data_IF_395389391973
#
_entry.id   IF_395389391973
#
_cell.length_a   1.000
_cell.length_b   1.000
_cell.length_c   1.000
_cell.angle_alpha   90.00
_cell.angle_beta   90.00
_cell.angle_gamma   90.00
#
_symmetry.space_group_name_H-M   'P 1'
#
loop_
_entity.id
_entity.type
_entity.pdbx_description
1 polymer ?
#
# COMPACT_ATOMS: atom_id res chain seq x y z
N UNK A 1 24.95 5.46 19.63
CA UNK A 1 24.65 5.31 18.15
C UNK A 1 24.63 3.45 17.61
N UNK A 2 23.57 2.70 17.46
CA UNK A 2 23.48 1.04 17.41
C UNK A 2 23.59 1.47 15.82
N UNK A 3 24.92 1.05 15.53
CA UNK A 3 25.42 0.49 13.85
C UNK A 3 24.44 -0.50 13.61
N UNK A 4 22.50 0.00 12.76
CA UNK A 4 22.09 -1.11 12.07
C UNK A 4 22.66 -1.24 11.22
N UNK A 5 23.25 -2.50 10.85
CA UNK A 5 23.75 -3.27 10.25
C UNK A 5 22.57 -2.62 8.61
N UNK A 6 22.88 -2.32 8.00
CA UNK A 6 21.94 -2.68 6.64
C UNK A 6 21.42 -3.67 5.58
N UNK A 7 20.04 -3.50 5.93
CA UNK A 7 19.72 -5.09 5.59
C UNK A 7 18.92 -4.81 3.85
N UNK A 8 20.46 -4.82 3.12
CA UNK A 8 19.97 -4.86 1.32
C UNK A 8 18.96 -5.68 1.17
N UNK A 9 18.44 -6.98 1.49
CA UNK A 9 18.05 -7.51 1.38
C UNK A 9 16.76 -7.41 1.52
N UNK A 10 15.93 -6.81 2.48
CA UNK A 10 14.80 -6.00 2.77
C UNK A 10 14.38 -4.67 1.57
N UNK A 11 15.83 -3.85 1.42
CA UNK A 11 15.11 -2.75 0.72
C UNK A 11 14.73 -3.55 -0.80
N UNK A 12 15.91 -4.13 -1.41
CA UNK A 12 15.36 -5.36 -2.36
C UNK A 12 14.48 -5.39 -2.84
N UNK A 13 13.71 -6.62 -1.38
CA UNK A 13 12.07 -7.18 -1.65
C UNK A 13 11.14 -5.77 -1.38
N UNK A 14 11.62 -4.66 -1.06
CA UNK A 14 10.84 -3.33 -0.95
C UNK A 14 10.71 -2.94 -2.42
N UNK A 15 11.56 -2.87 -3.17
CA UNK A 15 11.86 -2.72 -4.72
C UNK A 15 10.88 -3.63 -5.67
N UNK A 16 11.70 -4.95 -5.21
CA UNK A 16 10.69 -5.60 -6.49
C UNK A 16 9.12 -5.91 -5.77
N UNK A 17 8.79 -5.48 -4.62
CA UNK A 17 7.16 -5.66 -4.17
C UNK A 17 6.71 -4.22 -4.99
N UNK A 18 6.86 -3.19 -5.10
CA UNK A 18 6.80 -2.05 -6.07
C UNK A 18 6.42 -2.04 -7.18
N UNK A 19 7.56 -2.70 -7.81
CA UNK A 19 7.67 -2.69 -9.31
C UNK A 19 6.82 -4.24 -9.75
N UNK A 20 6.39 -5.04 -8.83
CA UNK A 20 5.52 -5.74 -9.32
C UNK A 20 3.95 -5.07 -8.99
N UNK A 21 4.00 -4.14 -8.42
CA UNK A 21 2.31 -3.89 -7.93
C UNK A 21 2.34 -2.43 -9.26
N UNK A 22 3.25 -1.58 -9.80
CA UNK A 22 3.53 -1.22 -10.76
C UNK A 22 3.00 -2.04 -12.46
N UNK A 23 3.92 -3.31 -12.40
CA UNK A 23 3.52 -3.86 -13.60
C UNK A 23 2.05 -4.52 -13.49
N UNK A 24 1.26 -4.80 -12.44
CA UNK A 24 0.15 -5.35 -12.83
C UNK A 24 -0.47 -4.30 -13.19
N UNK A 25 -0.50 -3.01 -12.45
CA UNK A 25 -1.49 -1.84 -12.93
C UNK A 25 -1.32 -1.33 -14.35
N UNK A 26 0.21 -1.57 -14.89
CA UNK A 26 0.21 -1.52 -15.68
C UNK A 26 -0.20 -2.23 -16.90
N UNK A 27 -0.63 -3.68 -16.32
CA UNK A 27 -1.23 -4.84 -17.48
C UNK A 27 0.20 -5.89 -17.67
N UNK A 28 0.94 -5.44 -17.61
CA UNK A 28 2.71 -6.39 -17.52
C UNK A 28 2.59 -7.54 -17.17
N UNK A 29 1.80 -7.91 -16.24
CA UNK A 29 2.03 -8.74 -15.27
C UNK A 29 0.85 -9.24 -14.38
N UNK A 30 0.45 -10.42 -14.15
CA UNK A 30 -0.98 -10.58 -13.65
C UNK A 30 -0.85 -11.09 -12.05
N UNK A 31 0.13 -11.39 -11.74
CA UNK A 31 -0.08 -11.80 -10.19
C UNK A 31 0.79 -10.72 -9.33
N UNK A 32 1.28 -9.23 -10.11
CA UNK A 32 1.77 -8.29 -9.49
C UNK A 32 1.22 -7.95 -8.19
N UNK A 33 -0.21 -7.82 -8.03
CA UNK A 33 -1.16 -7.84 -6.97
C UNK A 33 -0.07 -8.01 -5.68
N UNK A 34 0.65 -8.97 -5.79
CA UNK A 34 0.82 -10.28 -4.62
C UNK A 34 2.24 -9.24 -4.20
N UNK A 35 3.10 -8.18 -4.80
CA UNK A 35 3.50 -7.16 -4.11
C UNK A 35 3.10 -6.48 -2.83
N UNK A 36 1.80 -6.15 -2.71
CA UNK A 36 1.07 -5.89 -1.49
C UNK A 36 1.65 -6.75 -0.17
N UNK A 37 1.27 -8.38 -0.49
CA UNK A 37 1.43 -9.55 0.33
C UNK A 37 2.69 -9.35 0.68
N UNK A 38 3.77 -8.88 0.10
CA UNK A 38 4.98 -8.87 0.42
C UNK A 38 5.54 -7.96 1.05
N UNK A 39 4.79 -6.80 1.05
CA UNK A 39 4.88 -5.27 1.76
C UNK A 39 4.47 -5.54 3.15
N UNK A 40 3.60 -6.02 3.47
CA UNK A 40 2.41 -6.98 4.73
C UNK A 40 4.02 -7.84 5.29
N UNK A 41 4.07 -8.30 4.95
CA UNK A 41 5.44 -9.28 5.62
C UNK A 41 6.40 -8.74 5.91
N UNK A 42 7.21 -7.67 5.00
CA UNK A 42 8.21 -6.49 5.62
C UNK A 42 7.77 -6.02 6.38
N UNK A 43 6.53 -5.44 6.38
CA UNK A 43 6.07 -4.60 7.87
C UNK A 43 6.25 -5.41 9.29
N UNK A 44 5.53 -6.54 9.42
CA UNK A 44 5.15 -7.32 9.46
C UNK A 44 6.72 -7.37 10.63
N UNK A 45 8.00 -7.87 9.94
CA UNK A 45 9.30 -8.32 10.08
C UNK A 45 9.66 -6.53 11.03
N UNK A 46 9.65 -5.81 10.18
CA UNK A 46 10.44 -4.28 10.75
C UNK A 46 9.97 -4.01 11.61
N UNK A 47 8.35 -3.86 11.91
CA UNK A 47 7.58 -2.94 13.00
C UNK A 47 7.76 -4.03 14.33
N UNK A 48 7.87 -5.15 14.33
CA UNK A 48 8.15 -6.22 15.39
C UNK A 48 9.70 -6.02 15.79
N UNK A 49 10.45 -6.11 14.61
CA UNK A 49 12.43 -5.78 15.06
C UNK A 49 12.23 -4.51 16.15
N UNK A 50 11.95 -3.29 15.42
CA UNK A 50 12.12 -1.95 15.89
C UNK A 50 11.16 -1.75 17.55
N UNK A 51 10.23 -2.73 17.45
CA UNK A 51 9.40 -2.54 19.29
C UNK A 51 10.24 -3.65 20.01
N UNK A 52 10.64 -4.97 19.69
CA UNK A 52 11.81 -5.03 20.10
C UNK A 52 12.80 -4.88 20.47
N UNK A 53 13.60 -4.31 19.66
CA UNK A 53 14.97 -3.40 20.20
C UNK A 53 14.67 -2.15 20.92
N UNK A 54 13.25 -1.86 21.01
CA UNK A 54 13.42 -0.03 21.70
C UNK A 54 13.48 -0.28 23.26
N UNK A 55 14.37 0.72 23.44
CA UNK A 55 14.87 0.81 24.98
C UNK A 55 13.98 2.04 25.79
N UNK A 56 13.96 1.34 26.68
CA UNK A 56 13.33 2.70 28.17
C UNK A 56 11.99 1.98 28.89
N UNK A 57 10.75 2.49 28.92
CA UNK A 57 9.69 2.55 29.70
C UNK A 57 8.58 2.42 28.51
N UNK A 58 7.26 1.79 28.67
CA UNK A 58 6.34 1.45 27.82
C UNK A 58 6.08 2.44 27.20
N UNK A 59 5.75 3.44 27.45
CA UNK A 59 5.17 5.22 27.62
C UNK A 59 5.91 5.81 26.62
N UNK A 60 7.28 5.96 26.45
CA UNK A 60 8.44 6.40 26.11
C UNK A 60 8.44 5.21 24.51
N UNK A 61 8.69 4.29 24.76
CA UNK A 61 8.49 3.60 23.85
C UNK A 61 7.70 3.68 22.62
N UNK A 62 6.42 3.77 22.92
CA UNK A 62 5.17 3.52 22.38
C UNK A 62 4.92 5.08 21.76
N UNK A 63 5.25 6.10 22.51
CA UNK A 63 5.62 7.84 22.32
C UNK A 63 6.71 7.87 21.24
N UNK A 64 7.59 7.04 20.98
CA UNK A 64 8.83 7.47 20.02
C UNK A 64 8.07 6.36 19.01
N UNK A 65 8.15 5.20 18.94
CA UNK A 65 7.64 4.90 17.89
C UNK A 65 6.33 5.39 17.06
N UNK A 66 5.42 5.57 17.21
CA UNK A 66 4.00 6.38 16.62
C UNK A 66 4.89 7.45 16.05
N UNK A 67 5.39 8.61 17.00
CA UNK A 67 6.34 9.49 16.53
C UNK A 67 7.37 9.40 15.20
N UNK A 68 7.74 8.48 14.75
CA UNK A 68 8.67 7.85 14.26
C UNK A 68 7.63 7.46 13.00
N UNK A 69 6.55 7.02 12.96
CA UNK A 69 5.81 6.66 11.73
C UNK A 69 5.20 7.64 11.33
N UNK A 70 4.50 8.49 12.26
CA UNK A 70 4.00 9.94 11.61
C UNK A 70 4.56 10.33 10.90
N UNK A 71 5.80 10.75 11.24
CA UNK A 71 6.95 11.61 10.44
C UNK A 71 7.05 10.84 8.67
N UNK A 72 7.38 9.49 9.57
CA UNK A 72 7.46 9.23 7.73
C UNK A 72 6.64 8.71 7.07
N UNK A 73 5.32 8.74 7.44
CA UNK A 73 3.78 8.66 6.65
C UNK A 73 3.18 9.55 6.42
N UNK A 74 2.83 10.53 7.57
CA UNK A 74 1.76 11.57 6.88
C UNK A 74 2.39 12.46 6.30
N UNK A 75 3.31 13.28 5.99
CA UNK A 75 3.54 14.68 5.32
C UNK A 75 3.39 14.10 3.42
N UNK A 76 4.21 12.68 3.15
CA UNK A 76 4.03 12.17 1.85
C UNK A 76 2.93 11.67 1.43
N UNK A 77 2.16 10.96 2.44
CA UNK A 77 0.40 10.37 2.05
C UNK A 77 0.10 11.58 2.15
N UNK A 78 -0.35 12.95 3.13
CA UNK A 78 -1.25 13.69 2.86
C UNK A 78 -1.22 15.05 1.76
N UNK A 79 0.18 14.70 1.28
CA UNK A 79 0.96 15.65 0.32
C UNK A 79 0.24 15.06 -0.99
N UNK A 80 0.45 13.82 -1.00
CA UNK A 80 0.12 13.25 -2.46
C UNK A 80 -1.54 13.16 -2.59
N UNK A 81 -2.30 12.69 -1.18
CA UNK A 81 -3.65 12.80 -1.34
C UNK A 81 -4.67 14.27 -1.85
N UNK A 82 -3.82 15.18 -1.54
CA UNK A 82 -3.83 16.87 -2.15
C UNK A 82 -3.87 17.56 -3.31
N UNK A 83 -2.69 16.67 -3.63
CA UNK A 83 -2.54 16.68 -5.28
C UNK A 83 -3.48 16.42 -6.45
N UNK A 84 -3.93 14.46 -5.73
CA UNK A 84 -4.83 13.95 -6.34
C UNK A 84 -5.96 14.45 -6.10
N UNK A 85 -6.47 15.11 -5.09
CA UNK A 85 -7.72 16.06 -4.59
C UNK A 85 -7.63 17.18 -6.05
N UNK A 86 -6.66 17.82 -6.17
CA UNK A 86 -6.44 18.84 -6.94
C UNK A 86 -6.38 18.41 -8.66
N UNK A 87 -6.00 17.34 -9.10
CA UNK A 87 -5.70 16.60 -10.16
C UNK A 87 -7.04 16.07 -10.66
N UNK A 88 -7.86 15.13 -9.88
CA UNK A 88 -8.82 14.86 -9.92
C UNK A 88 -10.29 15.94 -10.23
N UNK A 89 -9.62 17.34 -9.60
CA UNK A 89 -10.62 17.90 -10.18
C UNK A 89 -10.63 18.60 -11.03
N UNK A 90 -9.59 18.78 -11.51
CA UNK A 90 -9.09 19.21 -13.13
C UNK A 90 -9.49 18.55 -14.31
N UNK A 91 -8.82 17.10 -14.38
CA UNK A 91 -8.34 16.17 -15.25
C UNK A 91 -9.81 15.14 -15.47
N UNK A 92 -10.37 14.69 -14.39
CA UNK A 92 -11.31 13.58 -13.82
C UNK A 92 -12.82 14.35 -14.42
N UNK A 93 -14.04 13.10 -14.66
CA UNK A 93 -15.18 13.17 -15.02
C UNK A 93 -15.85 13.84 -13.86
N UNK A 94 -16.59 14.96 -13.91
CA UNK A 94 -17.22 15.44 -12.97
C UNK A 94 -18.27 14.71 -12.10
N UNK A 95 -18.66 13.47 -12.42
CA UNK A 95 -19.67 12.50 -12.30
C UNK A 95 -19.09 11.95 -11.19
N UNK A 96 -17.62 11.70 -10.72
CA UNK A 96 -17.17 10.89 -9.92
C UNK A 96 -16.61 11.61 -8.66
N UNK A 97 -16.75 13.24 -9.11
CA UNK A 97 -15.85 13.79 -7.65
C UNK A 97 -16.65 13.63 -6.20
N UNK A 98 -18.02 13.36 -6.07
CA UNK A 98 -18.50 13.05 -4.76
C UNK A 98 -17.94 11.77 -4.14
N UNK A 99 -17.75 11.41 -4.99
CA UNK A 99 -17.31 9.62 -4.92
C UNK A 99 -15.71 10.04 -4.35
N UNK A 100 -15.07 10.55 -4.97
CA UNK A 100 -13.78 11.02 -5.10
C UNK A 100 -13.65 11.70 -3.78
N UNK A 101 -14.52 12.95 -3.20
CA UNK A 101 -14.42 13.47 -2.15
C UNK A 101 -14.58 12.51 -0.43
N UNK A 102 -15.34 11.51 -0.67
CA UNK A 102 -15.54 10.73 0.27
C UNK A 102 -14.50 9.57 0.12
N UNK A 103 -13.57 9.15 -1.04
CA UNK A 103 -12.76 8.40 -1.26
C UNK A 103 -11.28 9.14 -0.46
N UNK A 104 -10.99 10.36 -0.78
CA UNK A 104 -10.30 11.33 -0.02
C UNK A 104 -10.27 11.15 1.58
N UNK A 105 -11.37 11.41 1.72
CA UNK A 105 -11.98 11.60 3.18
C UNK A 105 -11.25 10.20 3.88
N UNK A 106 -11.90 9.22 3.30
CA UNK A 106 -10.84 7.99 4.37
C UNK A 106 -9.57 7.62 4.02
N UNK A 107 -9.04 8.02 2.79
CA UNK A 107 -7.65 7.84 2.77
C UNK A 107 -7.12 9.10 3.33
N UNK A 108 -7.20 10.04 3.59
CA UNK A 108 -6.32 11.40 4.58
C UNK A 108 -6.80 10.56 6.32
N UNK A 109 -7.71 10.15 6.66
CA UNK A 109 -8.06 9.07 7.89
C UNK A 109 -7.13 8.21 8.01
N UNK A 110 -6.60 7.63 6.87
CA UNK A 110 -5.84 6.30 7.16
C UNK A 110 -7.00 4.83 7.45
N UNK A 111 -8.17 4.97 6.77
CA UNK A 111 -8.98 4.46 6.60
C UNK A 111 -9.36 3.75 5.40
N UNK A 112 -8.89 3.99 4.36
CA UNK A 112 -9.20 3.82 3.28
C UNK A 112 -10.03 2.06 2.43
N UNK A 113 -9.44 1.20 3.28
CA UNK A 113 -9.80 -0.15 3.22
C UNK A 113 -11.02 -0.29 4.11
N UNK A 114 -11.30 0.78 4.83
CA UNK A 114 -12.52 0.37 5.30
C UNK A 114 -13.98 1.17 4.48
N UNK A 115 -13.60 2.40 4.49
CA UNK A 115 -14.52 3.11 3.43
C UNK A 115 -14.55 2.39 1.96
N UNK A 116 -13.57 1.36 1.48
CA UNK A 116 -13.73 1.00 0.07
C UNK A 116 -14.57 -0.58 0.52
N UNK A 117 -14.12 -1.18 1.52
CA UNK A 117 -15.19 -2.59 2.08
C UNK A 117 -16.50 -2.44 2.62
N UNK A 118 -17.39 -1.19 2.98
CA UNK A 118 -18.45 -0.52 3.10
C UNK A 118 -18.90 -0.47 1.60
N UNK A 119 -18.70 0.59 0.58
CA UNK A 119 -18.66 0.65 -0.49
C UNK A 119 -19.43 -1.03 -1.35
N UNK A 120 -18.36 -1.77 -0.85
CA UNK A 120 -18.63 -3.63 -1.41
C UNK A 120 -17.43 -3.34 -2.94
N UNK A 121 -16.48 -2.46 -3.17
CA UNK A 121 -16.13 -2.44 -3.93
C UNK A 121 -15.17 -3.13 -4.33
N UNK A 122 -15.62 -4.38 -5.40
CA UNK A 122 -14.09 -5.20 -5.89
C UNK A 122 -12.84 -4.64 -6.90
N UNK A 123 -12.05 -5.12 -5.69
CA UNK A 123 -10.48 -3.90 -6.12
C UNK A 123 -10.36 -4.82 -7.45
N UNK A 124 -10.14 -6.24 -7.67
CA UNK A 124 -9.92 -7.24 -8.78
C UNK A 124 -10.65 -7.01 -9.75
N UNK A 125 -11.96 -6.74 -9.96
CA UNK A 125 -13.04 -7.28 -11.12
C UNK A 125 -14.20 -5.61 -10.70
N UNK A 126 -13.56 -4.84 -10.82
CA UNK A 126 -15.01 -4.11 -10.45
C UNK A 126 -14.97 -3.55 -11.93
N UNK A 127 -16.37 -3.04 -12.70
CA UNK A 127 -16.90 -2.91 -13.38
C UNK A 127 -16.97 -1.14 -13.53
N UNK A 128 -17.06 -0.78 -12.45
CA UNK A 128 -16.87 1.15 -12.02
C UNK A 128 -15.77 1.81 -12.50
N UNK A 129 -15.77 3.23 -12.86
CA UNK A 129 -14.37 3.91 -12.98
C UNK A 129 -13.40 4.05 -11.82
N UNK A 130 -12.37 3.89 -11.79
CA UNK A 130 -11.43 3.45 -10.39
C UNK A 130 -11.10 4.34 -9.96
N UNK A 131 -11.21 4.56 -8.59
CA UNK A 131 -10.88 5.58 -7.50
C UNK A 131 -9.49 6.48 -7.78
N UNK A 132 -9.18 7.48 -7.81
CA UNK A 132 -7.52 7.35 -8.11
C UNK A 132 -6.94 7.41 -6.55
N UNK A 133 -7.55 7.25 -5.48
CA UNK A 133 -7.11 6.98 -3.88
C UNK A 133 -7.28 5.16 -3.75
N UNK A 134 -7.61 4.33 -4.94
CA UNK A 134 -7.90 2.84 -4.51
C UNK A 134 -6.77 2.38 -4.12
N UNK A 135 -5.66 2.81 -4.00
CA UNK A 135 -4.44 1.89 -3.59
C UNK A 135 -4.21 2.30 -2.00
N UNK A 136 -4.13 3.53 -1.70
CA UNK A 136 -4.57 3.53 -0.33
C UNK A 136 -5.32 2.64 0.75
N UNK A 137 -5.85 1.76 0.11
CA UNK A 137 -6.69 0.65 1.02
C UNK A 137 -5.67 0.21 1.69
N UNK A 138 -4.40 -0.82 1.09
CA UNK A 138 -3.11 -1.24 1.87
C UNK A 138 -2.62 -0.66 2.88
N UNK A 139 -2.36 0.75 2.47
CA UNK A 139 -1.95 1.44 3.88
C UNK A 139 -2.65 1.71 4.59
N UNK A 140 -3.90 1.72 4.68
CA UNK A 140 -4.96 2.14 5.71
C UNK A 140 -5.12 0.32 6.63
N UNK A 141 -4.85 -0.90 5.90
CA UNK A 141 -4.39 -1.79 6.84
C UNK A 141 -3.54 -2.30 7.14
N UNK A 142 -2.26 -1.13 6.48
CA UNK A 142 -0.75 -1.00 7.40
C UNK A 142 -0.80 -0.39 8.57
N UNK A 143 -1.26 1.01 8.42
CA UNK A 143 -1.71 1.54 9.33
C UNK A 143 -2.56 1.24 10.82
N UNK A 144 -3.52 0.62 10.77
CA UNK A 144 -4.43 -0.52 11.46
C UNK A 144 -3.16 -0.77 12.17
N UNK A 145 -2.38 -2.14 11.31
CA UNK A 145 -2.03 -3.03 12.24
C UNK A 145 -0.55 -2.18 12.64
N UNK A 146 -0.19 -0.77 12.32
CA UNK A 146 1.14 0.02 13.05
C UNK A 146 0.42 0.31 14.32
N UNK A 147 -0.84 0.72 14.83
CA UNK A 147 -1.83 1.21 16.09
C UNK A 147 -1.76 0.10 16.76
N UNK A 148 -2.13 -1.03 16.45
CA UNK A 148 -2.83 -1.97 17.63
C UNK A 148 -1.57 -3.28 17.57
N UNK A 149 -0.85 -3.37 16.43
CA UNK A 149 0.59 -4.45 16.77
C UNK A 149 1.20 -3.84 18.20
N UNK A 150 1.60 -3.26 18.29
CA UNK A 150 2.48 -2.21 19.44
C UNK A 150 2.14 -2.42 20.99
N UNK A 151 0.60 -2.31 20.77
CA UNK A 151 -0.09 -2.56 22.21
C UNK A 151 -0.01 -4.30 22.03
N UNK A 152 -0.80 -5.08 21.90
CA UNK A 152 -0.26 -6.67 20.98
C UNK A 152 1.23 -7.42 21.75
N UNK A 153 1.94 -6.93 21.39
CA UNK A 153 3.08 -6.84 20.64
C UNK A 153 4.10 -6.69 22.61
N UNK A 154 3.90 -5.59 23.11
CA UNK A 154 4.01 -4.98 24.45
C UNK A 154 3.58 -6.20 25.98
N UNK A 155 2.25 -6.39 25.59
CA UNK A 155 1.29 -6.60 26.58
C UNK A 155 1.50 -8.33 26.44
N UNK A 156 1.30 -8.85 25.25
CA UNK A 156 1.98 -10.50 25.07
C UNK A 156 2.73 -10.97 24.72
N UNK A 157 3.56 -10.62 23.66
CA UNK A 157 4.95 -10.99 23.08
C UNK A 157 6.57 -10.30 23.39
N UNK A 158 6.26 -9.66 24.27
CA UNK A 158 7.64 -9.07 24.28
C UNK A 158 8.80 -10.34 24.97
N UNK A 159 8.52 -10.78 25.64
CA UNK A 159 9.06 -11.82 26.60
C UNK A 159 8.88 -13.22 25.71
N UNK A 160 7.84 -13.44 25.22
CA UNK A 160 7.00 -14.72 24.57
C UNK A 160 7.23 -14.98 23.24
N UNK A 161 8.21 -14.25 22.58
CA UNK A 161 7.97 -14.03 21.17
C UNK A 161 7.58 -15.72 20.19
N UNK A 162 7.90 -16.37 20.93
CA UNK A 162 7.81 -17.62 19.80
C UNK A 162 6.45 -17.84 19.73
N UNK A 163 5.07 -17.48 20.69
CA UNK A 163 4.01 -17.68 20.87
C UNK A 163 3.30 -17.19 19.64
N UNK A 164 3.93 -16.27 19.06
CA UNK A 164 3.39 -15.82 17.45
C UNK A 164 3.10 -16.98 16.41
N UNK A 165 3.96 -18.01 16.61
CA UNK A 165 4.13 -18.71 15.61
C UNK A 165 2.72 -19.67 15.86
N UNK A 166 1.96 -19.40 17.28
CA UNK A 166 0.83 -20.20 17.28
C UNK A 166 -0.63 -19.84 16.75
N UNK A 167 -0.54 -18.28 16.54
CA UNK A 167 -1.82 -17.47 15.98
C UNK A 167 -1.14 -17.59 14.39
N UNK A 168 -0.35 -17.84 14.08
CA UNK A 168 -0.14 -18.34 12.16
C UNK A 168 -0.78 -19.13 11.53
N UNK A 169 -1.28 -20.04 12.10
CA UNK A 169 -2.59 -21.03 11.64
C UNK A 169 -4.04 -20.52 12.18
N UNK A 170 -4.11 -20.18 13.40
CA UNK A 170 -5.54 -19.08 13.59
C UNK A 170 -5.95 -18.29 12.24
N UNK A 171 -5.08 -17.37 12.28
CA UNK A 171 -5.07 -16.32 11.33
C UNK A 171 -4.98 -16.87 10.07
N UNK A 172 -4.18 -17.61 9.52
CA UNK A 172 -4.67 -18.12 8.28
C UNK A 172 -5.70 -18.68 7.92
N UNK A 173 -5.71 -19.54 8.52
CA UNK A 173 -7.72 -20.03 8.74
C UNK A 173 -8.48 -19.13 9.05
N UNK A 174 -8.54 -18.04 9.77
CA UNK A 174 -9.63 -17.14 9.93
C UNK A 174 -9.53 -16.30 8.36
N UNK A 175 -8.53 -15.89 7.88
CA UNK A 175 -8.81 -15.05 6.54
C UNK A 175 -9.09 -15.69 5.15
N UNK A 176 -8.79 -17.50 5.22
CA UNK A 176 -9.46 -18.20 4.34
C UNK A 176 -10.92 -17.68 4.70
N UNK A 177 -11.30 -18.43 5.39
CA UNK A 177 -12.65 -18.94 6.30
C UNK A 177 -14.05 -17.44 5.99
N UNK A 178 -12.89 -16.35 6.29
CA UNK A 178 -13.35 -15.04 6.14
C UNK A 178 -13.93 -14.52 4.64
N UNK A 179 -13.14 -14.85 3.55
CA UNK A 179 -12.41 -14.85 1.97
C UNK A 179 -13.71 -15.78 1.77
N UNK A 180 -13.88 -17.00 2.09
CA UNK A 180 -14.55 -17.92 1.66
C UNK A 180 -16.41 -17.39 1.66
N UNK A 181 -16.59 -16.13 3.09
CA UNK A 181 -17.77 -15.57 3.30
C UNK A 181 -18.06 -14.52 2.85
N UNK A 182 -17.17 -13.49 2.68
CA UNK A 182 -17.17 -12.51 2.24
C UNK A 182 -16.12 -11.61 0.98
N UNK A 183 -15.94 -12.49 -0.07
CA UNK A 183 -14.92 -12.50 -0.81
C UNK A 183 -14.43 -11.02 -1.11
N UNK A 184 -15.20 -9.73 -1.22
CA UNK A 184 -15.28 -8.48 -1.42
C UNK A 184 -14.69 -7.74 -0.08
N UNK A 185 -15.44 -8.01 0.85
CA UNK A 185 -14.98 -7.12 2.39
C UNK A 185 -14.14 -7.96 2.84
N UNK A 186 -13.78 -8.53 2.81
CA UNK A 186 -12.14 -9.50 3.42
C UNK A 186 -11.01 -9.34 2.73
N UNK A 187 -10.94 -8.69 1.38
CA UNK A 187 -9.91 -8.21 0.68
C UNK A 187 -9.46 -6.96 1.27
N UNK A 188 -10.68 -6.31 1.73
CA UNK A 188 -10.07 -5.14 2.90
C UNK A 188 -9.80 -5.10 4.17
N UNK A 189 -10.54 -6.23 5.00
CA UNK A 189 -10.20 -6.53 6.35
C UNK A 189 -8.77 -6.79 6.44
N UNK A 190 -8.28 -6.22 7.81
CA UNK A 190 -7.22 -6.08 8.26
C UNK A 190 -7.25 -7.47 9.01
N UNK A 191 -8.04 -8.04 9.67
CA UNK A 191 -7.66 -9.18 9.93
C UNK A 191 -7.64 -10.29 9.29
N UNK A 192 -7.99 -10.59 8.25
CA UNK A 192 -8.01 -11.23 6.98
C UNK A 192 -6.57 -11.10 6.68
N UNK A 193 -5.84 -10.03 6.41
CA UNK A 193 -4.70 -9.46 6.28
C UNK A 193 -3.79 -10.16 7.09
N UNK A 194 -4.12 -10.55 8.36
CA UNK A 194 -3.28 -10.46 9.48
C UNK A 194 -2.28 -11.54 9.55
N UNK A 195 -2.48 -12.61 9.06
CA UNK A 195 -1.19 -13.66 8.68
C UNK A 195 -0.13 -12.97 8.24
N UNK A 196 -0.44 -12.59 7.10
CA UNK A 196 1.53 -12.01 6.57
C UNK A 196 1.97 -10.73 7.47
N UNK A 197 1.26 -10.34 8.24
CA UNK A 197 2.07 -9.31 8.67
C UNK A 197 2.42 -10.71 10.15
N UNK A 198 1.77 -11.67 10.56
CA UNK A 198 2.25 -11.88 11.41
C UNK A 198 3.57 -13.07 10.87
N UNK A 199 3.46 -13.59 9.65
CA UNK A 199 4.58 -14.54 9.53
C UNK A 199 5.96 -13.44 9.62
N UNK A 200 6.10 -12.43 9.37
CA UNK A 200 6.93 -11.56 9.19
C UNK A 200 7.99 -11.13 10.77
N UNK A 201 6.47 -10.86 11.80
CA UNK A 201 6.31 -10.67 12.98
C UNK A 201 7.23 -11.96 13.57
N UNK A 202 6.73 -13.40 13.26
CA UNK A 202 7.71 -14.54 13.88
C UNK A 202 8.98 -14.73 13.67
N UNK A 203 9.27 -13.96 12.38
CA UNK A 203 10.54 -14.52 12.46
C UNK A 203 11.59 -13.50 13.31
N UNK A 204 11.22 -12.31 14.39
CA UNK A 204 12.07 -11.83 15.16
C UNK A 204 12.52 -13.05 15.97
N UNK A 205 11.37 -14.26 16.17
CA UNK A 205 11.67 -14.68 17.48
C UNK A 205 12.70 -15.92 17.02
N UNK A 206 12.62 -15.77 15.55
CA UNK A 206 13.51 -17.18 15.32
C UNK A 206 14.83 -16.72 14.76
N UNK A 207 15.27 -15.31 14.74
CA UNK A 207 16.58 -15.09 14.38
C UNK A 207 16.77 -15.37 12.33
N UNK A 208 17.88 -15.14 12.08
CA UNK A 208 18.41 -15.44 10.62
C UNK A 208 19.02 -16.74 10.39
N UNK A 209 18.90 -17.20 9.33
CA UNK A 209 19.71 -18.90 8.84
C UNK A 209 20.87 -18.77 9.81
N UNK A 210 21.36 -19.54 9.67
CA UNK A 210 22.87 -19.98 9.90
C UNK A 210 23.65 -20.91 8.90
N UNK A 211 23.05 -21.35 8.54
CA UNK A 211 23.65 -22.32 7.37
C UNK A 211 22.43 -22.18 6.02
N UNK A 212 23.16 -22.39 4.75
CA UNK A 212 22.02 -22.60 3.56
C UNK A 212 21.79 -21.20 3.17
N UNK A 213 22.18 -20.06 3.47
CA UNK A 213 21.35 -18.86 3.44
C UNK A 213 20.87 -18.30 2.09
N UNK A 214 22.04 -18.76 1.18
CA UNK A 214 21.81 -18.59 -0.55
C UNK A 214 20.63 -19.50 -1.11
N UNK A 215 20.53 -20.74 -0.61
CA UNK A 215 19.96 -21.58 -0.76
C UNK A 215 18.36 -21.17 -0.62
N UNK A 216 18.25 -20.52 0.47
CA UNK A 216 16.95 -20.58 1.51
C UNK A 216 16.39 -18.66 0.60
N UNK A 217 17.16 -18.20 0.07
CA UNK A 217 16.83 -16.57 -0.47
C UNK A 217 16.77 -17.33 -2.27
N UNK A 218 17.36 -17.88 -2.54
CA UNK A 218 17.43 -18.73 -3.86
C UNK A 218 15.56 -19.34 -3.73
N UNK A 219 15.19 -19.87 -3.02
CA UNK A 219 14.24 -20.33 -3.06
C UNK A 219 12.88 -19.18 -2.80
N UNK A 220 13.12 -18.76 -1.88
CA UNK A 220 12.34 -17.46 -1.50
C UNK A 220 11.88 -16.63 -2.80
N UNK A 221 13.03 -15.84 -3.77
CA UNK A 221 12.98 -15.58 -5.03
C UNK A 221 12.43 -15.92 -6.38
N UNK A 222 12.71 -17.52 -5.95
CA UNK A 222 12.07 -17.99 -7.33
C UNK A 222 10.58 -18.25 -6.89
N UNK A 223 9.77 -18.64 -5.57
CA UNK A 223 8.70 -18.81 -4.91
C UNK A 223 8.08 -17.20 -5.06
N UNK A 224 8.48 -16.16 -5.06
CA UNK A 224 7.89 -14.35 -5.45
C UNK A 224 7.93 -14.19 -6.70
N UNK A 225 9.11 -15.03 -7.63
CA UNK A 225 8.20 -14.53 -8.84
C UNK A 225 7.51 -15.52 -9.51
N UNK A 226 7.57 -17.00 -9.37
CA UNK A 226 6.82 -17.81 -9.75
C UNK A 226 5.34 -17.41 -9.46
N UNK A 227 5.12 -16.36 -8.07
CA UNK A 227 3.49 -16.50 -7.75
C UNK A 227 3.04 -14.90 -8.51
N UNK A 228 4.12 -14.05 -8.94
CA UNK A 228 3.93 -13.25 -9.31
C UNK A 228 3.20 -13.47 -11.47
N UNK A 229 3.93 -14.52 -11.87
CA UNK A 229 3.92 -14.83 -13.01
C UNK A 229 2.60 -15.79 -13.27
N UNK A 230 2.61 -16.95 -12.65
CA UNK A 230 1.51 -17.91 -12.57
C UNK A 230 -0.20 -17.46 -11.65
N UNK A 231 0.01 -16.48 -10.44
CA UNK A 231 -1.36 -16.25 -10.14
C UNK A 231 -2.25 -15.58 -10.62
N UNK A 232 -3.45 -15.66 -10.52
CA UNK A 232 -4.19 -14.87 -11.36
C UNK A 232 -4.94 -13.71 -10.35
N UNK A 233 -5.62 -12.76 -10.76
CA UNK A 233 -6.41 -11.81 -10.02
C UNK A 233 -7.69 -12.25 -9.99
N UNK A 234 -7.87 -13.27 -11.13
CA UNK A 234 -9.55 -14.43 -10.69
C UNK A 234 -10.12 -15.04 -10.23
N UNK A 235 -9.56 -15.16 -8.79
CA UNK A 235 -9.50 -15.94 -7.66
C UNK A 235 -9.90 -15.15 -6.43
N UNK A 236 -10.57 -14.70 -5.52
CA UNK A 236 -10.53 -13.76 -4.32
C UNK A 236 -9.52 -14.27 -3.62
N UNK A 237 -9.01 -12.79 -2.91
CA UNK A 237 -7.68 -12.99 -1.89
C UNK A 237 -8.10 -12.20 -0.53
N UNK A 238 -7.58 -12.56 0.19
CA UNK A 238 -6.68 -13.57 0.27
C UNK A 238 -7.70 -15.25 0.09
N UNK A 239 -6.10 -16.15 -0.22
CA UNK A 239 -6.55 -17.36 -0.36
C UNK A 239 -5.25 -18.23 -0.07
N UNK A 240 -5.69 -19.49 -0.04
CA UNK A 240 -4.46 -20.33 0.06
C UNK A 240 -3.01 -20.18 -0.76
N UNK A 241 -3.70 -19.27 -1.95
CA UNK A 241 -2.27 -19.07 -3.01
C UNK A 241 -1.33 -18.14 -2.31
N UNK A 242 -1.82 -16.86 -1.57
CA UNK A 242 -1.41 -16.23 -0.89
C UNK A 242 -0.21 -16.76 -0.24
N UNK A 243 -0.36 -17.61 0.00
CA UNK A 243 0.86 -18.17 1.15
C UNK A 243 1.52 -18.47 0.56
N UNK A 244 2.12 -18.46 -0.49
CA UNK A 244 3.08 -18.72 -1.79
C UNK A 244 3.92 -17.31 -1.38
N UNK A 245 3.71 -16.13 -1.66
CA UNK A 245 4.38 -15.42 -1.90
C UNK A 245 4.59 -14.95 -0.33
N UNK A 246 4.06 -15.15 0.49
CA UNK A 246 3.74 -14.77 2.15
C UNK A 246 5.33 -15.55 2.47
N UNK A 247 5.18 -16.87 2.80
CA UNK A 247 6.13 -17.63 2.20
C UNK A 247 7.14 -17.41 2.13
N UNK A 248 7.69 -17.08 0.82
CA UNK A 248 8.59 -17.22 0.48
C UNK A 248 9.39 -15.50 0.20
N UNK A 249 8.99 -14.64 0.70
CA UNK A 249 9.18 -13.34 1.71
C UNK A 249 9.39 -13.82 2.82
N UNK A 250 9.12 -14.81 3.69
CA UNK A 250 9.51 -14.99 4.90
C UNK A 250 10.99 -15.60 5.03
N UNK A 251 10.92 -16.73 3.83
CA UNK A 251 12.21 -17.11 4.14
C UNK A 251 13.30 -16.31 3.23
N UNK A 252 12.98 -15.29 1.85
CA UNK A 252 14.03 -14.33 2.22
C UNK A 252 14.54 -13.53 3.18
N UNK A 253 13.75 -13.11 4.57
CA UNK A 253 14.11 -12.36 5.20
C UNK A 253 14.74 -12.62 6.19
N UNK A 254 14.39 -14.18 6.63
CA UNK A 254 15.12 -15.28 7.77
C UNK A 254 16.38 -15.53 6.78
N UNK A 255 16.64 -15.99 5.10
CA UNK A 255 17.90 -16.38 5.26
C UNK A 255 18.72 -15.17 5.50
N UNK A 256 18.65 -14.07 5.35
CA UNK A 256 19.03 -12.53 5.73
C UNK A 256 20.70 -12.64 4.15
N UNK A 257 20.53 -13.42 3.06
CA UNK A 257 21.39 -13.27 2.30
C UNK A 257 21.55 -12.04 1.25
N UNK A 258 22.38 -11.61 1.23
CA UNK A 258 22.42 -10.09 0.22
C UNK A 258 22.90 -10.42 -1.46
N UNK A 259 22.75 -12.18 -1.92
CA UNK A 259 23.12 -12.22 -3.31
C UNK A 259 22.30 -11.25 -4.22
N UNK A 260 20.99 -11.19 -3.72
CA UNK A 260 20.44 -10.75 -5.24
C UNK A 260 20.35 -8.89 -4.62
N UNK A 261 20.96 -8.37 -4.12
CA UNK A 261 20.60 -7.18 -3.15
C UNK A 261 21.69 -5.85 -3.98
N UNK A 262 21.39 -5.79 -5.67
CA UNK A 262 21.65 -4.96 -5.99
C UNK A 262 21.22 -3.27 -5.67
N UNK A 263 22.67 -2.63 -5.99
CA UNK A 263 22.76 -1.34 -5.26
C UNK A 263 21.40 -0.37 -5.60
N UNK A 264 20.71 -0.40 -7.25
CA UNK A 264 20.02 0.16 -7.42
C UNK A 264 18.77 -0.21 -7.18
N UNK A 265 18.44 -1.70 -6.69
CA UNK A 265 17.23 -2.26 -6.00
C UNK A 265 17.16 -1.67 -4.96
N UNK A 266 18.23 -1.81 -4.05
CA UNK A 266 18.44 -0.66 -2.93
C UNK A 266 17.86 0.85 -2.32
N UNK A 267 17.93 1.15 -3.76
CA UNK A 267 18.09 3.05 -3.95
C UNK A 267 16.37 2.98 -4.15
N UNK A 268 15.78 1.68 -5.16
CA UNK A 268 14.63 1.65 -5.37
C UNK A 268 13.67 1.81 -4.04
N UNK A 269 14.29 0.39 -3.47
CA UNK A 269 13.48 0.17 -1.97
C UNK A 269 13.18 1.08 -0.63
N UNK A 270 14.76 1.84 -1.08
CA UNK A 270 14.15 3.38 0.08
C UNK A 270 13.02 4.62 -0.31
N UNK A 271 12.88 4.37 -1.78
CA UNK A 271 11.99 5.63 -2.33
C UNK A 271 10.49 4.97 -2.41
N UNK A 272 10.47 3.31 -1.91
CA UNK A 272 9.38 2.77 -2.69
C UNK A 272 8.28 2.89 -1.96
N UNK A 273 8.29 3.65 -0.80
CA UNK A 273 7.44 4.30 -0.30
C UNK A 273 6.20 5.44 -1.15
N UNK A 274 7.12 6.16 -1.39
CA UNK A 274 6.43 7.35 -2.36
C UNK A 274 6.18 6.76 -3.80
N UNK A 275 7.13 6.15 -4.21
CA UNK A 275 6.80 5.44 -5.59
C UNK A 275 5.24 4.61 -5.70
N UNK A 276 5.05 4.34 -4.25
CA UNK A 276 3.68 3.50 -4.30
C UNK A 276 2.66 4.12 -4.37
N UNK A 277 2.83 5.69 -3.40
CA UNK A 277 2.01 6.62 -3.56
C UNK A 277 1.45 7.36 -4.72
N UNK A 278 2.33 7.33 -5.79
CA UNK A 278 2.31 8.39 -6.80
C UNK A 278 1.79 7.34 -7.90
N UNK A 279 2.46 5.97 -7.82
CA UNK A 279 2.19 5.22 -9.22
C UNK A 279 0.62 4.87 -10.11
N UNK A 280 -0.52 4.66 -8.92
CA UNK A 280 -1.84 4.62 -9.32
C UNK A 280 -2.48 6.11 -9.78
N UNK A 281 -2.28 6.65 -9.33
CA UNK A 281 -2.80 8.24 -9.23
C UNK A 281 -2.64 8.50 -10.98
N UNK A 282 -1.00 8.49 -11.16
CA UNK A 282 -0.25 8.81 -12.49
C UNK A 282 -0.71 8.30 -13.30
N UNK A 283 -0.87 6.33 -13.38
CA UNK A 283 -1.77 5.64 -14.38
C UNK A 283 -3.13 6.36 -14.66
N UNK A 284 -3.88 6.77 -13.96
CA UNK A 284 -5.36 7.33 -14.01
C UNK A 284 -5.28 8.69 -14.70
N UNK A 285 -4.03 9.71 -14.37
CA UNK A 285 -3.97 10.84 -15.00
C UNK A 285 -4.05 10.69 -16.61
N UNK A 286 -2.87 9.76 -16.51
CA UNK A 286 -2.18 9.62 -17.99
C UNK A 286 -3.09 9.12 -19.24
N UNK A 287 -3.59 8.35 -18.29
CA UNK A 287 -5.31 7.25 -18.93
C UNK A 287 -6.38 7.92 -18.84
N UNK A 288 -6.58 9.01 -19.15
CA UNK A 288 -7.97 10.22 -18.57
C UNK A 288 -8.63 9.44 -17.77
N UNK A 289 -8.43 8.97 -16.43
CA UNK A 289 -9.50 8.09 -15.89
C UNK A 289 -9.67 6.77 -15.97
N UNK A 290 -8.87 6.03 -17.80
CA UNK A 290 -8.60 4.60 -17.73
C UNK A 290 -7.33 3.76 -16.84
N UNK A 291 -7.57 3.03 -16.71
CA UNK A 291 -6.25 1.96 -15.89
C UNK A 291 -5.34 1.74 -17.10
N UNK A 292 -6.00 1.26 -18.26
CA UNK A 292 -5.30 0.65 -19.20
C UNK A 292 -4.90 1.51 -20.03
N UNK A 293 -3.48 1.80 -20.18
CA UNK A 293 -2.22 2.46 -20.96
C UNK A 293 -1.52 1.17 -22.19
N UNK A 294 -1.42 1.93 -22.71
CA UNK A 294 -0.92 1.28 -24.12
C UNK A 294 0.27 2.22 -24.85
N UNK A 295 1.54 2.24 -25.17
CA UNK A 295 2.26 2.71 -26.00
C UNK A 295 3.27 3.59 -25.67
N UNK A 296 3.26 4.53 -25.80
CA UNK A 296 4.07 5.72 -25.48
C UNK A 296 3.30 6.19 -24.36
N UNK A 297 2.49 6.00 -23.74
CA UNK A 297 1.35 6.28 -22.60
C UNK A 297 2.16 5.72 -21.38
N UNK A 298 2.52 4.49 -21.41
CA UNK A 298 3.45 3.73 -20.49
C UNK A 298 4.65 4.11 -20.22
N UNK A 299 5.68 4.98 -21.44
CA UNK A 299 6.48 5.27 -21.12
C UNK A 299 6.43 6.94 -19.92
N UNK A 300 5.68 7.81 -20.72
CA UNK A 300 4.82 9.25 -20.13
C UNK A 300 5.08 8.55 -18.20
N UNK A 301 3.69 7.02 -18.32
CA UNK A 301 3.67 7.41 -16.68
C UNK A 301 4.97 6.98 -16.02
N UNK A 302 5.65 6.45 -16.20
CA UNK A 302 7.18 5.78 -15.96
C UNK A 302 7.82 6.97 -15.62
N UNK A 303 8.15 7.50 -16.42
CA UNK A 303 8.80 9.16 -16.74
C UNK A 303 8.04 10.14 -15.10
N UNK A 304 6.77 10.45 -15.19
CA UNK A 304 6.13 11.40 -14.68
C UNK A 304 5.89 10.52 -12.67
N UNK A 305 6.20 8.96 -12.93
CA UNK A 305 6.70 8.30 -11.54
C UNK A 305 7.56 8.43 -11.12
N UNK A 306 8.75 8.50 -11.80
CA UNK A 306 9.75 8.60 -11.51
C UNK A 306 10.45 10.20 -10.76
N UNK A 307 9.94 11.18 -11.90
CA UNK A 307 9.71 12.58 -11.26
C UNK A 307 9.13 12.94 -10.23
N UNK A 308 7.49 12.55 -9.96
CA UNK A 308 7.13 13.07 -9.05
C UNK A 308 7.65 11.86 -7.55
N UNK A 309 8.34 11.22 -8.00
CA UNK A 309 8.72 10.43 -6.60
C UNK A 309 9.96 11.00 -6.06
N UNK A 310 10.91 11.27 -6.98
CA UNK A 310 11.95 12.63 -6.62
C UNK A 310 11.18 13.92 -6.37
N UNK A 311 10.62 14.46 -6.42
CA UNK A 311 9.83 15.91 -5.72
C UNK A 311 9.89 15.26 -4.72
N UNK A 312 8.45 14.59 -4.53
CA UNK A 312 7.66 14.24 -2.96
C UNK A 312 9.22 13.83 -1.83
N UNK A 313 9.94 12.69 -2.49
CA UNK A 313 11.01 12.56 -1.52
C UNK A 313 12.17 13.75 -1.41
N UNK A 314 12.57 14.46 -1.92
CA UNK A 314 13.27 15.45 -1.92
C UNK A 314 12.79 16.57 -0.93
N UNK A 315 11.56 17.27 -1.43
CA UNK A 315 10.47 18.24 -0.86
C UNK A 315 9.61 17.60 0.40
N UNK A 316 9.15 16.68 0.67
CA UNK A 316 8.29 16.46 1.63
C UNK A 316 9.33 15.18 2.55
N UNK A 317 9.61 14.02 2.16
CA UNK A 317 9.75 13.06 2.48
C UNK A 317 10.62 12.72 3.66
N UNK A 318 11.89 13.28 2.61
CA UNK A 318 13.12 13.46 3.33
C UNK A 318 13.05 14.74 4.42
N UNK A 319 12.96 15.78 4.13
CA UNK A 319 12.83 17.13 5.38
C UNK A 319 11.85 16.16 6.76
N UNK A 320 10.86 15.91 6.73
CA UNK A 320 10.45 15.71 7.86
C UNK A 320 11.05 14.12 8.34
N UNK A 321 11.16 13.48 7.80
CA UNK A 321 11.61 12.17 8.18
C UNK A 321 13.31 12.17 9.01
N UNK A 322 13.64 13.38 8.46
CA UNK A 322 15.60 13.80 9.29
C UNK A 322 15.19 14.67 9.88
N UNK A 323 14.06 15.38 10.84
CA UNK A 323 13.78 16.60 11.73
C UNK A 323 14.30 17.92 11.08
N UNK A 324 14.23 18.32 9.54
CA UNK A 324 14.42 19.37 9.46
C UNK A 324 13.18 20.23 9.52
N UNK A 325 12.07 19.50 9.65
CA UNK A 325 10.94 19.84 9.83
C UNK A 325 9.70 18.87 10.59
N UNK A 326 9.36 19.06 12.09
CA UNK A 326 8.25 17.92 12.40
C UNK A 326 8.53 17.63 13.94
N UNK A 327 9.55 18.92 14.85
CA UNK A 327 9.51 18.67 16.06
C UNK A 327 8.08 18.77 16.67
N UNK A 328 6.62 17.91 16.15
CA UNK A 328 5.21 18.31 16.72
C UNK A 328 5.18 17.34 17.80
N UNK A 329 4.26 17.52 18.67
CA UNK A 329 4.09 17.25 19.73
C UNK A 329 2.53 15.94 19.15
N UNK A 330 2.41 14.35 19.85
CA UNK A 330 1.32 13.56 19.37
C UNK A 330 -0.29 14.39 19.06
N UNK A 331 -0.40 15.53 19.89
CA UNK A 331 -1.81 16.38 19.60
C UNK A 331 -1.41 16.94 18.18
N UNK A 332 0.21 18.09 18.09
CA UNK A 332 0.35 18.47 16.64
C UNK A 332 0.10 17.60 15.81
N UNK A 333 0.15 16.45 15.76
CA UNK A 333 0.32 15.47 14.27
C UNK A 333 -1.53 15.34 14.06
N UNK A 334 -1.99 15.30 15.37
CA UNK A 334 -3.73 14.86 14.76
C UNK A 334 -4.11 16.11 14.61
N UNK A 335 -3.70 17.25 14.96
CA UNK A 335 -3.91 18.54 14.40
C UNK A 335 -3.44 18.88 12.97
N UNK A 336 -2.32 18.28 12.91
CA UNK A 336 -2.20 18.29 11.12
C UNK A 336 -2.65 17.22 10.23
N UNK A 337 -2.94 16.40 10.75
CA UNK A 337 -3.89 15.61 9.90
C UNK A 337 -5.48 15.99 9.56
N UNK A 338 -6.27 16.83 10.93
CA UNK A 338 -6.97 17.62 10.95
C UNK A 338 -7.32 18.44 9.89
N UNK A 339 -6.23 19.16 9.60
CA UNK A 339 -6.13 20.48 9.14
C UNK A 339 -6.14 19.98 7.49
N UNK A 340 -5.18 19.25 7.54
CA UNK A 340 -4.97 18.60 5.79
C UNK A 340 -5.88 18.13 5.29
N UNK A 341 -7.15 16.94 6.26
CA UNK A 341 -8.14 16.35 5.70
C UNK A 341 -9.29 17.97 5.51
N UNK A 342 -9.11 18.66 6.17
CA UNK A 342 -10.22 19.94 6.13
C UNK A 342 -10.12 20.75 4.64
N UNK A 343 -8.45 20.72 4.06
CA UNK A 343 -7.82 21.44 2.93
C UNK A 343 -8.56 20.65 1.81
N UNK A 344 -7.75 19.36 2.01
CA UNK A 344 -8.61 18.44 1.13
C UNK A 344 -10.02 18.25 0.54
N UNK A 345 -10.78 18.20 1.63
CA UNK A 345 -12.64 18.69 1.33
C UNK A 345 -13.14 19.73 0.91
N UNK A 346 -11.94 20.59 1.35
CA UNK A 346 -12.52 22.39 0.65
C UNK A 346 -12.11 22.13 -0.78
N UNK A 347 -10.76 21.57 -1.44
CA UNK A 347 -11.02 21.54 -2.40
C UNK A 347 -12.07 21.05 -3.73
N UNK A 348 -13.05 20.25 -3.42
CA UNK A 348 -14.07 19.50 -3.84
C UNK A 348 -15.14 20.33 -3.18
N UNK A 349 -15.34 20.97 -2.60
CA UNK A 349 -16.44 22.38 -2.18
C UNK A 349 -16.10 23.65 -3.38
N UNK A 350 -15.05 23.64 -4.08
CA UNK A 350 -14.94 24.32 -5.05
C UNK A 350 -15.95 24.23 -6.25
N UNK A 351 -17.02 25.47 -6.58
CA UNK A 351 -17.47 24.66 -7.60
C UNK A 351 -16.53 24.64 -9.08
N UNK A 352 -17.51 23.39 -9.78
CA UNK A 352 -16.42 23.10 -11.39
C UNK A 352 -17.01 24.01 -12.01
N UNK A 353 -16.45 24.90 -13.13
CA UNK A 353 -16.88 25.95 -14.12
C UNK A 353 -17.30 24.54 -15.04
N UNK A 354 -18.49 25.13 -15.83
CA UNK A 354 -18.57 23.98 -16.12
C UNK A 354 -18.27 23.47 -17.30
N UNK A 355 -17.49 22.09 -17.16
CA UNK A 355 -16.71 21.11 -18.14
C UNK A 355 -17.29 20.82 -18.91
N UNK A 356 -18.88 20.71 -18.48
CA UNK A 356 -19.55 19.98 -19.81
C UNK A 356 -19.86 20.11 -21.37
N UNK A 357 -19.04 21.69 -21.64
CA UNK A 357 -18.90 22.10 -23.12
C UNK A 357 -18.00 21.44 -23.79
N UNK A 358 -17.03 20.30 -23.28
CA UNK A 358 -15.88 20.10 -23.74
C UNK A 358 -16.14 18.46 -23.28
N UNK A 359 -17.24 17.84 -23.09
CA UNK A 359 -18.14 16.73 -23.69
C UNK A 359 -19.14 16.29 -24.79
N UNK A 360 -18.02 16.85 -25.81
CA UNK A 360 -18.91 16.34 -27.16
C UNK A 360 -19.75 14.55 -27.02
N UNK A 361 -21.01 14.90 -27.00
CA UNK A 361 -21.61 13.51 -26.62
C UNK A 361 -21.83 13.42 -27.92
N UNK A 362 -20.57 11.95 -28.73
CA UNK A 362 -20.81 11.30 -29.90
C UNK A 362 -21.84 11.26 -29.97
N UNK A 363 -23.10 11.41 -30.81
CA UNK A 363 -24.40 10.85 -31.09
C UNK A 363 -24.95 9.92 -32.38
N UNK A 364 -23.45 9.31 -33.08
CA UNK A 364 -23.62 8.71 -34.11
C UNK A 364 -23.49 7.56 -34.22
N UNK A 365 -23.17 7.17 -32.54
CA UNK A 365 -23.46 5.85 -32.35
C UNK A 365 -25.06 5.47 -32.04
N UNK A 366 -25.41 4.60 -32.49
CA UNK A 366 -26.85 3.93 -31.78
C UNK A 366 -26.96 3.76 -30.24
N UNK A 367 -25.92 3.48 -29.78
CA UNK A 367 -25.81 3.10 -28.40
C UNK A 367 -24.76 3.79 -27.91
N UNK A 368 -25.65 4.62 -26.64
CA UNK A 368 -24.68 5.72 -25.97
C UNK A 368 -24.49 4.46 -24.51
N UNK A 369 -23.10 4.55 -24.53
CA UNK A 369 -23.06 4.18 -23.08
C UNK A 369 -22.54 5.01 -22.22
N UNK A 370 -23.25 5.70 -21.02
CA UNK A 370 -23.17 6.03 -20.01
C UNK A 370 -23.16 5.17 -19.02
N UNK A 371 -21.97 5.00 -18.34
CA UNK A 371 -21.77 4.82 -17.11
C UNK A 371 -22.48 2.83 -16.80
N UNK A 372 -22.37 2.26 -17.64
CA UNK A 372 -23.44 0.85 -17.41
C UNK A 372 -24.70 0.60 -18.06
N UNK A 373 -25.23 1.54 -18.33
CA UNK A 373 -26.89 2.42 -18.21
C UNK A 373 -27.10 2.16 -20.39
N UNK A 374 -27.77 0.88 -20.32
CA UNK A 374 -27.93 1.01 -22.03
C UNK A 374 -29.16 2.09 -22.42
N UNK A 375 -29.41 3.17 -22.91
CA UNK A 375 -30.10 3.75 -23.29
C UNK A 375 -30.43 3.64 -24.51
N UNK A 376 -31.44 2.67 -24.84
CA UNK A 376 -31.80 2.18 -26.02
C UNK A 376 -33.02 3.64 -26.31
N UNK A 377 -32.33 4.45 -27.54
CA UNK A 377 -33.43 4.74 -28.20
C UNK A 377 -34.20 4.12 -29.17
N UNK A 378 -35.74 3.67 -28.20
CA UNK A 378 -36.69 3.57 -29.19
C UNK A 378 -37.27 4.54 -29.81
#
# INVERSE_FOLDING_TARGET
>A
KLNRKHRGDIQTLRAIAVLLVIAYHLKLIKGGFLGVDIFFVISGFVITQNLNSSEGNLSSRLKNFYLRRAKRILPSSLAVILLVAIFSRAYLAPLYQSRFKVDALWSSLMGANIGFGIHNLDYLQSSTAPSPFLHYWSLGVEEQFYIIWPLIFFSLFINRKRLIFWLLPVATVGAIFSTNLWPVFSFYLPSSRAFEFLFGAALVGVGSAKFGKNLLAATGWLGIFASAFLISDQVANPNLKSLIPTISTALVIYAGSEVFSLRILQYIGEISFTLYLVHWPIILFVGRGNSQLYGAKIWIALLLMALATLLVSVFIEIPFRYEKFGKLSPIGWLAFIGIATLVIQGIYLIPQKNVVSNFKIDTSSPVVYVNGCHLSQR
#
